data_IF_866052571205
#
_entry.id   IF_866052571205
#
_cell.length_a   1.000
_cell.length_b   1.000
_cell.length_c   1.000
_cell.angle_alpha   90.00
_cell.angle_beta   90.00
_cell.angle_gamma   90.00
#
_symmetry.space_group_name_H-M   'P 1'
#
loop_
_entity.id
_entity.type
_entity.pdbx_description
1 polymer ?
#
# COMPACT_ATOMS: atom_id res chain seq x y z
N UNK A 1 11.68 6.61 -24.25
CA UNK A 1 10.95 6.57 -22.65
C UNK A 1 11.41 5.29 -22.39
N UNK A 2 12.29 5.39 -21.05
CA UNK A 2 12.56 4.63 -20.20
C UNK A 2 10.97 3.98 -19.88
N UNK A 3 10.80 2.66 -19.38
CA UNK A 3 10.08 1.76 -19.37
C UNK A 3 10.17 1.52 -17.58
N UNK A 4 9.46 1.70 -16.76
CA UNK A 4 9.04 1.60 -15.30
C UNK A 4 7.91 1.30 -15.02
N UNK A 5 7.99 -0.47 -14.60
CA UNK A 5 7.26 -0.94 -13.66
C UNK A 5 6.82 -0.55 -12.23
N UNK A 6 5.94 -0.04 -11.90
CA UNK A 6 5.46 0.19 -10.22
C UNK A 6 4.99 -1.30 -9.66
N UNK A 7 5.68 -1.80 -8.27
CA UNK A 7 4.33 -2.43 -7.37
C UNK A 7 4.30 -1.62 -6.02
N UNK A 8 3.31 -1.61 -5.25
CA UNK A 8 2.90 -1.08 -4.35
C UNK A 8 2.22 -2.16 -3.66
N UNK A 9 3.04 -1.97 -2.45
CA UNK A 9 3.38 -3.05 -1.01
C UNK A 9 2.53 -2.72 0.42
N UNK A 10 1.76 -3.49 0.83
CA UNK A 10 1.17 -3.12 2.12
C UNK A 10 2.72 -3.14 3.02
N UNK A 11 2.57 -2.35 3.63
CA UNK A 11 4.20 -2.21 4.07
C UNK A 11 4.13 -2.12 5.86
N UNK A 12 2.95 -1.49 6.18
CA UNK A 12 2.33 -1.06 7.75
C UNK A 12 1.33 -1.50 7.78
N UNK A 13 0.35 -1.82 8.23
CA UNK A 13 -1.57 -1.99 8.18
C UNK A 13 -1.95 -3.33 9.50
N UNK A 14 -3.46 -3.12 9.14
CA UNK A 14 -3.82 -4.11 9.90
C UNK A 14 -4.83 -4.68 9.21
N UNK A 15 -5.20 -5.48 8.71
CA UNK A 15 -6.44 -6.20 8.22
C UNK A 15 -7.35 -6.81 8.68
N UNK A 16 -7.04 -7.62 10.20
CA UNK A 16 -8.07 -8.20 10.93
C UNK A 16 -7.39 -9.75 10.39
N UNK A 17 -8.29 -10.69 10.82
CA UNK A 17 -9.20 -11.79 10.12
C UNK A 17 -10.38 -11.78 9.94
N UNK A 18 -10.71 -12.49 8.90
CA UNK A 18 -12.02 -12.97 8.69
C UNK A 18 -12.86 -13.85 9.50
N UNK A 19 -13.77 -13.74 10.40
CA UNK A 19 -14.13 -14.39 11.07
C UNK A 19 -15.53 -14.81 10.34
N UNK A 20 -15.74 -15.91 10.27
CA UNK A 20 -17.32 -16.61 10.19
C UNK A 20 -18.00 -17.62 11.33
N UNK A 21 -18.98 -17.95 11.65
CA UNK A 21 -19.58 -18.87 12.73
C UNK A 21 -21.34 -19.20 11.49
N UNK A 22 -21.14 -20.42 11.52
CA UNK A 22 -21.40 -21.05 10.24
C UNK A 22 -21.55 -19.98 8.58
N UNK A 23 -22.29 -19.79 8.41
CA UNK A 23 -23.19 -18.74 6.89
C UNK A 23 -22.68 -17.27 7.32
N UNK A 24 -22.87 -16.77 8.71
CA UNK A 24 -22.53 -15.69 8.86
C UNK A 24 -21.06 -14.99 9.11
N UNK A 25 -20.88 -13.61 8.64
CA UNK A 25 -19.67 -13.11 8.69
C UNK A 25 -20.04 -12.19 10.31
N UNK A 26 -18.91 -12.64 10.69
CA UNK A 26 -19.02 -11.61 12.58
C UNK A 26 -17.81 -10.55 11.55
N UNK A 27 -18.49 -9.09 11.63
CA UNK A 27 -17.97 -7.79 11.54
C UNK A 27 -17.11 -7.51 12.74
N UNK A 28 -15.84 -7.18 12.94
CA UNK A 28 -15.32 -6.61 13.79
C UNK A 28 -15.92 -5.32 14.25
N UNK A 29 -15.34 -4.31 15.14
CA UNK A 29 -15.62 -2.68 15.62
C UNK A 29 -14.02 -2.05 15.09
N UNK A 30 -14.02 -2.19 13.30
CA UNK A 30 -13.04 -1.98 13.07
C UNK A 30 -11.95 -1.06 13.58
N UNK A 31 -12.58 0.45 14.37
CA UNK A 31 -12.15 1.61 15.02
C UNK A 31 -11.30 1.18 16.28
N UNK A 32 -12.32 0.51 17.14
CA UNK A 32 -11.71 0.20 18.29
C UNK A 32 -10.59 -0.97 18.31
N UNK A 33 -10.65 -1.63 17.09
CA UNK A 33 -9.48 -3.19 16.72
C UNK A 33 -8.72 -2.62 15.66
N UNK A 34 -8.79 -1.27 15.99
CA UNK A 34 -7.37 -0.55 14.78
C UNK A 34 -7.42 -1.46 13.32
N UNK A 35 -8.72 -1.80 12.79
CA UNK A 35 -8.58 -2.50 11.61
C UNK A 35 -8.79 -1.50 10.29
N UNK A 36 -7.74 -1.51 9.31
CA UNK A 36 -8.38 -0.83 8.21
C UNK A 36 -9.27 -1.89 7.33
N UNK A 37 -10.46 -0.81 6.89
CA UNK A 37 -11.55 -1.51 6.04
C UNK A 37 -11.26 -2.12 4.47
N UNK A 38 -10.06 -1.23 4.14
CA UNK A 38 -9.66 -1.45 2.80
C UNK A 38 -9.02 -3.49 3.24
N UNK A 39 -8.43 -2.77 3.57
CA UNK A 39 -7.10 -4.65 4.32
C UNK A 39 -8.40 -5.77 4.55
N UNK A 40 -9.58 -5.48 5.60
CA UNK A 40 -10.46 -6.13 6.41
C UNK A 40 -10.88 -6.67 5.00
N UNK A 41 -11.47 -8.28 4.62
CA UNK A 41 -12.24 -8.54 3.50
C UNK A 41 -11.31 -7.84 2.15
N UNK A 42 -9.94 -7.64 2.22
CA UNK A 42 -9.60 -6.95 0.62
C UNK A 42 -9.91 -7.88 -0.38
N UNK A 43 -10.01 -9.11 -0.81
CA UNK A 43 -10.23 -9.21 -2.11
C UNK A 43 -11.98 -10.20 -1.98
N UNK A 44 -12.22 -9.68 -1.15
CA UNK A 44 -14.01 -10.07 -0.75
C UNK A 44 -14.20 -11.76 0.24
N UNK A 45 -13.17 -12.22 0.20
CA UNK A 45 -12.90 -13.69 1.00
C UNK A 45 -11.68 -13.84 1.75
N UNK A 46 -10.90 -12.81 2.10
CA UNK A 46 -9.31 -13.27 2.86
C UNK A 46 -9.70 -11.52 2.91
N UNK A 47 -8.89 -11.35 3.93
CA UNK A 47 -8.41 -9.99 4.44
C UNK A 47 -6.66 -9.97 3.88
N UNK A 48 -6.62 -8.36 3.64
CA UNK A 48 -5.17 -8.28 3.28
C UNK A 48 -4.06 -8.57 4.11
N UNK A 49 -2.68 -8.54 4.08
CA UNK A 49 -2.04 -8.67 5.14
C UNK A 49 -0.76 -7.84 4.92
N UNK A 50 -0.17 -7.70 5.28
CA UNK A 50 1.40 -6.79 5.32
C UNK A 50 2.06 -7.32 4.27
N UNK A 51 3.29 -7.32 3.69
CA UNK A 51 3.74 -7.74 2.68
C UNK A 51 3.54 -8.08 1.13
N UNK A 52 1.54 -8.34 0.85
CA UNK A 52 1.13 -8.07 0.47
C UNK A 52 1.55 -6.75 -1.06
N UNK A 53 1.82 -7.28 -1.91
CA UNK A 53 1.92 -6.78 -3.27
C UNK A 53 1.17 -6.57 -4.19
N UNK A 54 0.56 -5.35 -4.84
CA UNK A 54 -0.01 -4.76 -6.15
C UNK A 54 0.75 -4.29 -7.67
N UNK A 55 0.26 -5.12 -8.66
CA UNK A 55 0.83 -4.02 -9.57
C UNK A 55 0.47 -3.14 -10.43
N UNK A 56 0.81 -2.00 -10.08
CA UNK A 56 -0.06 -0.45 -11.28
C UNK A 56 0.08 -0.41 -12.58
N UNK A 57 -0.47 -0.41 -13.51
CA UNK A 57 -1.58 -0.09 -13.19
C UNK A 57 -3.33 -1.25 -12.97
N UNK A 58 -2.42 -2.77 -13.30
CA UNK A 58 -2.89 -3.57 -13.61
C UNK A 58 -3.92 -3.98 -11.97
N UNK A 59 -3.83 -4.09 -11.02
CA UNK A 59 -4.30 -4.15 -9.80
C UNK A 59 -4.86 -3.25 -9.11
N UNK A 60 -5.23 -1.89 -9.74
CA UNK A 60 -5.85 -0.87 -9.17
C UNK A 60 -7.13 -1.42 -8.39
N UNK A 61 -7.94 -1.82 -9.30
CA UNK A 61 -9.06 -2.08 -9.07
C UNK A 61 -9.32 -3.07 -7.57
N UNK A 62 -8.01 -3.52 -7.11
CA UNK A 62 -7.68 -3.92 -5.48
C UNK A 62 -7.49 -3.19 -4.64
N UNK A 63 -6.89 -2.01 -4.75
CA UNK A 63 -6.95 -0.79 -4.02
C UNK A 63 -8.07 0.22 -3.57
N UNK A 64 -7.81 0.51 -2.18
CA UNK A 64 -9.12 1.91 -1.98
C UNK A 64 -8.48 2.78 -2.46
N UNK A 65 -9.62 3.51 -2.94
CA UNK A 65 -9.92 4.91 -3.16
C UNK A 65 -8.69 5.77 -2.30
N UNK A 66 -8.66 5.95 -1.41
CA UNK A 66 -8.16 6.71 -0.50
C UNK A 66 -6.52 5.90 -0.26
N UNK A 67 -6.36 5.17 -0.62
CA UNK A 67 -4.97 4.37 -1.04
C UNK A 67 -4.58 5.20 -2.27
N UNK A 68 -4.97 4.92 -3.20
CA UNK A 68 -4.85 5.41 -4.68
C UNK A 68 -4.73 6.74 -4.62
N UNK A 69 -5.30 7.68 -3.98
CA UNK A 69 -5.36 9.29 -3.70
C UNK A 69 -4.21 9.52 -3.30
N UNK A 70 -4.06 9.46 -2.22
CA UNK A 70 -2.74 9.31 -1.37
C UNK A 70 -1.62 8.91 -1.88
N UNK A 71 -1.79 7.91 -3.01
CA UNK A 71 -0.31 7.73 -3.85
C UNK A 71 -0.37 8.21 -5.34
N UNK A 72 -1.50 9.08 -5.59
CA UNK A 72 -1.44 9.79 -6.53
C UNK A 72 -0.21 10.26 -7.35
N UNK A 73 0.60 11.62 -6.54
CA UNK A 73 1.34 12.11 -6.59
C UNK A 73 2.80 11.30 -7.19
N UNK A 74 2.92 10.46 -6.22
CA UNK A 74 3.82 9.53 -6.01
C UNK A 74 4.31 8.65 -7.66
N UNK A 75 3.33 8.19 -7.63
CA UNK A 75 3.00 7.39 -8.79
C UNK A 75 3.09 8.26 -10.26
N UNK A 76 2.92 9.31 -10.14
CA UNK A 76 2.99 9.93 -11.22
C UNK A 76 4.15 10.37 -11.42
N UNK A 77 5.11 10.91 -10.65
CA UNK A 77 6.71 11.20 -10.61
C UNK A 77 7.41 9.90 -10.81
N UNK A 78 7.19 9.13 -10.54
CA UNK A 78 7.82 7.82 -10.35
C UNK A 78 7.67 7.06 -11.86
N UNK A 79 6.66 7.34 -12.51
CA UNK A 79 6.56 6.82 -14.10
C UNK A 79 6.79 7.66 -14.94
N UNK A 80 7.66 8.90 -14.67
CA UNK A 80 7.76 9.88 -15.54
C UNK A 80 9.67 9.71 -15.18
N UNK A 81 9.85 8.80 -14.67
CA UNK A 81 11.59 8.60 -13.99
C UNK A 81 11.96 9.51 -13.05
N UNK A 82 11.58 10.80 -12.42
CA UNK A 82 11.72 11.56 -11.22
C UNK A 82 11.68 10.58 -10.21
N UNK A 83 11.82 11.30 -8.85
CA UNK A 83 12.31 10.99 -7.80
C UNK A 83 11.92 12.23 -7.06
N UNK A 84 11.59 11.79 -5.65
CA UNK A 84 11.32 12.48 -4.62
C UNK A 84 12.29 12.60 -3.53
N UNK A 85 12.68 14.15 -3.08
CA UNK A 85 14.14 14.30 -1.91
C UNK A 85 14.06 13.70 -0.81
N UNK A 86 13.09 13.83 -0.74
CA UNK A 86 13.03 12.98 1.45
C UNK A 86 13.80 11.84 1.24
N UNK A 87 14.75 11.43 1.75
CA UNK A 87 15.00 9.94 2.15
C UNK A 87 15.17 9.11 3.33
N UNK A 88 14.44 9.83 4.60
CA UNK A 88 14.37 9.76 5.68
C UNK A 88 15.37 8.63 6.46
N UNK A 89 16.45 8.81 6.33
CA UNK A 89 18.03 8.30 6.44
C UNK A 89 17.68 7.59 8.05
N UNK A 90 18.05 6.32 8.27
CA UNK A 90 17.83 6.01 9.67
C UNK A 90 16.78 5.58 10.11
N UNK A 91 15.69 5.48 9.49
CA UNK A 91 14.17 4.76 9.79
C UNK A 91 13.87 3.26 9.20
N UNK A 92 12.77 2.74 8.94
CA UNK A 92 12.45 1.80 8.19
C UNK A 92 11.93 2.79 6.87
N UNK A 93 11.64 3.94 6.77
CA UNK A 93 11.20 4.26 5.61
C UNK A 93 12.49 4.94 4.67
N UNK A 94 13.56 4.64 4.86
CA UNK A 94 14.67 5.20 4.14
C UNK A 94 14.91 4.60 2.93
N UNK A 95 14.99 5.43 1.72
CA UNK A 95 14.49 5.36 0.05
C UNK A 95 15.70 4.79 -0.10
N UNK A 96 15.45 3.82 -1.10
CA UNK A 96 16.29 3.52 -2.33
C UNK A 96 16.65 4.64 -3.38
N UNK A 97 17.34 5.18 -4.12
CA UNK A 97 17.31 6.09 -4.65
C UNK A 97 18.51 5.38 -6.27
N UNK A 98 17.37 5.05 -7.08
CA UNK A 98 17.72 4.44 -8.61
C UNK A 98 19.43 3.42 -8.50
N UNK A 99 18.70 2.57 -7.11
CA UNK A 99 19.90 1.40 -6.78
C UNK A 99 19.59 0.25 -7.69
N UNK A 100 20.56 0.18 -8.86
CA UNK A 100 19.77 -0.82 -9.75
C UNK A 100 18.67 -0.87 -10.42
N UNK A 101 18.31 0.92 -10.99
CA UNK A 101 17.07 0.52 -11.27
C UNK A 101 16.30 0.93 -10.54
N UNK A 102 15.86 0.73 -9.51
CA UNK A 102 14.98 0.71 -8.33
C UNK A 102 14.90 1.85 -7.74
N UNK A 103 14.09 2.49 -7.20
CA UNK A 103 13.43 3.21 -6.60
C UNK A 103 11.59 3.26 -5.52
N UNK A 104 12.33 3.80 -4.36
CA UNK A 104 11.24 3.10 -2.90
C UNK A 104 10.60 4.65 -2.62
N UNK A 105 9.53 4.71 -2.27
CA UNK A 105 8.50 5.65 -1.56
C UNK A 105 7.72 4.96 -0.42
N UNK A 106 7.68 5.98 0.48
CA UNK A 106 6.71 5.31 1.59
C UNK A 106 5.81 6.23 1.63
N UNK A 107 4.15 5.94 1.54
CA UNK A 107 2.76 6.63 1.80
C UNK A 107 1.97 6.17 3.07
N UNK A 108 1.37 6.96 3.80
CA UNK A 108 0.30 7.28 4.90
C UNK A 108 -0.74 7.27 4.39
N UNK A 109 -1.89 6.35 3.81
CA UNK A 109 -2.48 6.52 3.63
C UNK A 109 -3.59 7.24 4.72
N UNK A 110 -4.81 8.21 4.42
CA UNK A 110 -5.69 9.04 4.93
C UNK A 110 -6.36 8.35 6.04
N UNK A 111 -6.46 6.97 6.02
CA UNK A 111 -7.32 6.08 6.97
C UNK A 111 -7.61 6.46 8.55
N UNK A 112 -8.76 6.98 9.14
CA UNK A 112 -8.38 7.50 10.47
C UNK A 112 -8.49 6.25 11.25
N UNK A 113 -8.46 4.97 11.25
CA UNK A 113 -8.13 3.71 11.98
C UNK A 113 -6.70 3.73 12.57
N UNK A 114 -6.69 3.58 13.71
CA UNK A 114 -5.52 3.06 14.40
C UNK A 114 -4.37 2.15 13.60
N UNK A 115 -4.88 1.80 12.39
CA UNK A 115 -3.96 0.84 11.53
C UNK A 115 -2.94 1.49 11.32
N UNK A 116 -2.64 2.76 11.09
CA UNK A 116 -1.38 3.64 10.58
C UNK A 116 -1.24 2.74 9.38
N UNK A 117 -1.73 2.47 8.26
CA UNK A 117 -1.48 1.83 6.99
C UNK A 117 -0.21 3.24 6.47
N UNK A 118 0.83 2.16 5.84
CA UNK A 118 1.55 2.35 5.10
C UNK A 118 2.31 1.63 3.94
N UNK A 119 2.01 2.26 2.34
CA UNK A 119 2.39 1.25 1.26
C UNK A 119 3.95 1.86 1.21
N UNK A 120 4.46 0.66 0.88
CA UNK A 120 5.64 0.76 0.31
C UNK A 120 5.45 1.29 -1.50
N UNK A 121 5.33 1.84 -2.38
CA UNK A 121 5.70 2.03 -3.75
C UNK A 121 7.17 1.72 -3.74
N UNK A 122 7.45 0.87 -5.38
CA UNK A 122 8.49 0.73 -5.85
C UNK A 122 8.84 0.70 -7.48
N UNK A 123 9.27 1.48 -7.21
CA UNK A 123 9.89 1.88 -9.10
C UNK A 123 10.87 0.75 -9.56
N UNK A 124 10.58 -0.24 -10.53
CA UNK A 124 11.75 -0.52 -11.01
C UNK A 124 11.92 -0.64 -12.88
N UNK A 125 13.08 -0.10 -13.04
CA UNK A 125 13.09 0.14 -14.36
C UNK A 125 13.42 -1.52 -15.37
N UNK A 126 12.65 -1.12 -16.48
CA UNK A 126 12.45 -2.52 -17.26
C UNK A 126 13.30 -2.42 -18.19
#
# INVERSE_FOLDING_TARGET
MQNYKIEIEIFEGKGGKLCKEGDKIIYPELEKEGICAWMYRGDGSKSYQVGQKFNYPEDVGKLCPWVLDSLSGIIHVLRFGGTLPWDYKETPYEKEFNLNGITTEFVRCIDPTDSGIIVKVTRIKI
#
